data_IF_431211558280
#
_entry.id   IF_431211558280
#
_cell.length_a   1.000
_cell.length_b   1.000
_cell.length_c   1.000
_cell.angle_alpha   90.00
_cell.angle_beta   90.00
_cell.angle_gamma   90.00
#
_symmetry.space_group_name_H-M   'P 1'
#
loop_
_entity.id
_entity.type
_entity.pdbx_description
1 polymer ?
#
# COMPACT_ATOMS: atom_id res chain seq x y z
N UNK A 1 8.83 1.31 -1.65
CA UNK A 1 7.41 0.24 -1.73
C UNK A 1 6.77 2.15 -1.69
N UNK A 2 5.72 1.82 -2.56
CA UNK A 2 4.63 3.14 -3.02
C UNK A 2 3.67 3.42 -1.99
N UNK A 3 2.97 2.30 -1.93
CA UNK A 3 1.62 2.32 -1.07
C UNK A 3 1.42 0.71 -0.18
N UNK A 4 1.06 1.28 0.49
CA UNK A 4 0.04 -0.07 1.52
C UNK A 4 -1.00 0.42 1.50
N UNK A 5 -2.19 -0.75 0.67
CA UNK A 5 -3.38 -0.44 0.77
C UNK A 5 -4.62 -1.83 0.83
N UNK A 6 -5.77 -1.62 0.85
CA UNK A 6 -6.48 -2.35 0.25
C UNK A 6 -7.51 -2.11 -1.12
N UNK A 7 -7.93 -2.79 -1.36
CA UNK A 7 -8.33 -2.65 -2.79
C UNK A 7 -9.32 -4.17 -3.44
N UNK A 8 -10.89 -3.30 -3.37
CA UNK A 8 -11.63 -4.47 -4.06
C UNK A 8 -11.56 -4.54 -5.54
N UNK A 9 -10.84 -3.46 -6.28
CA UNK A 9 -10.65 -3.03 -7.84
C UNK A 9 -9.23 -3.51 -8.07
N UNK A 10 -8.53 -4.95 -7.58
CA UNK A 10 -6.96 -5.09 -7.77
C UNK A 10 -6.58 -4.40 -8.96
N UNK A 11 -5.79 -4.55 -9.95
CA UNK A 11 -4.82 -4.60 -11.36
C UNK A 11 -5.49 -3.04 -11.66
N UNK A 12 -6.62 -3.07 -11.52
CA UNK A 12 -7.58 -1.89 -11.99
C UNK A 12 -7.65 -0.29 -11.85
N UNK A 13 -7.38 -0.87 -9.98
CA UNK A 13 -7.25 0.45 -9.31
C UNK A 13 -5.91 1.51 -9.74
N UNK A 14 -4.55 1.06 -10.29
CA UNK A 14 -4.07 1.88 -10.70
C UNK A 14 -3.74 1.60 -12.48
N UNK A 15 -3.32 2.56 -12.99
CA UNK A 15 -3.59 2.08 -14.93
C UNK A 15 -2.10 1.76 -14.96
N UNK A 16 -1.67 0.78 -15.67
CA UNK A 16 -0.66 0.20 -16.11
C UNK A 16 0.59 1.65 -16.46
N UNK A 17 0.38 2.28 -17.33
CA UNK A 17 1.14 3.66 -17.19
C UNK A 17 1.86 4.01 -16.46
N UNK A 18 0.22 4.17 -15.55
CA UNK A 18 1.29 4.85 -14.13
C UNK A 18 2.37 3.92 -13.28
N UNK A 19 2.18 3.03 -13.35
CA UNK A 19 3.04 1.74 -12.67
C UNK A 19 4.25 1.87 -13.30
N UNK A 20 4.10 1.71 -14.90
CA UNK A 20 5.29 1.42 -15.38
C UNK A 20 6.21 3.19 -15.52
N UNK A 21 5.55 4.12 -15.25
CA UNK A 21 6.34 5.51 -14.92
C UNK A 21 6.72 5.62 -13.52
N UNK A 22 6.34 4.99 -12.80
CA UNK A 22 6.72 4.83 -11.24
C UNK A 22 7.64 3.75 -10.69
N UNK A 23 8.04 2.51 -12.16
CA UNK A 23 9.16 1.49 -12.07
C UNK A 23 8.17 0.59 -11.10
N UNK A 24 6.92 0.18 -10.89
CA UNK A 24 5.82 -0.19 -10.10
C UNK A 24 5.21 -1.43 -9.92
N UNK A 25 4.89 -2.12 -9.26
CA UNK A 25 3.90 -3.52 -9.94
C UNK A 25 2.79 -3.27 -8.38
N UNK A 26 1.56 -3.71 -8.88
CA UNK A 26 0.37 -4.19 -8.10
C UNK A 26 0.74 -5.37 -7.40
N UNK A 27 0.88 -5.92 -6.26
CA UNK A 27 1.22 -7.59 -5.56
C UNK A 27 -0.03 -7.44 -4.69
N UNK A 28 -1.21 -8.63 -4.61
CA UNK A 28 -2.19 -8.74 -3.48
C UNK A 28 -1.36 -9.30 -2.78
N UNK A 29 -1.33 -9.24 -1.56
CA UNK A 29 -0.72 -9.83 -0.40
C UNK A 29 -1.40 -10.44 0.31
N UNK A 30 -2.47 -10.04 1.01
CA UNK A 30 -3.56 -10.59 1.94
C UNK A 30 -5.05 -10.16 1.07
N UNK A 31 -6.14 -11.10 1.41
CA UNK A 31 -6.89 -10.95 1.40
C UNK A 31 -8.17 -11.00 2.73
N UNK A 32 -9.66 -10.56 3.38
CA UNK A 32 -9.71 -10.56 4.34
C UNK A 32 -11.19 -9.29 3.88
N UNK A 33 -11.65 -8.99 5.48
CA UNK A 33 -13.00 -7.63 5.27
C UNK A 33 -11.97 -6.19 5.12
N UNK A 34 -12.75 -5.61 5.08
CA UNK A 34 -12.84 -4.13 4.86
C UNK A 34 -11.35 -3.87 6.32
N UNK A 35 -11.77 -4.05 7.48
CA UNK A 35 -11.15 -4.24 8.76
C UNK A 35 -10.19 -4.65 8.94
N UNK A 36 -9.98 -5.63 8.52
CA UNK A 36 -8.59 -6.49 9.01
C UNK A 36 -7.74 -6.13 7.65
N UNK A 37 -8.35 -5.89 6.29
CA UNK A 37 -7.08 -4.65 5.52
C UNK A 37 -6.53 -3.74 5.87
N UNK A 38 -8.20 -3.11 6.60
CA UNK A 38 -7.13 -1.51 7.37
C UNK A 38 -5.98 -2.13 8.58
N UNK A 39 -6.24 -2.72 9.51
CA UNK A 39 -5.64 -3.80 10.55
C UNK A 39 -4.35 -3.87 9.46
N UNK A 40 -4.58 -4.47 8.52
CA UNK A 40 -3.13 -4.78 8.06
C UNK A 40 -2.17 -3.65 7.46
N UNK A 41 -2.99 -3.08 6.41
CA UNK A 41 -2.14 -1.57 6.03
C UNK A 41 -1.29 -1.04 6.97
N UNK A 42 -1.80 -0.90 8.10
CA UNK A 42 -1.85 0.06 9.45
C UNK A 42 -0.06 -0.59 10.07
N UNK A 43 -0.69 -2.01 10.15
CA UNK A 43 1.18 -3.08 10.54
C UNK A 43 2.08 -2.63 9.73
N UNK A 44 1.74 -2.70 8.43
CA UNK A 44 2.92 -2.50 7.07
C UNK A 44 3.78 -1.22 7.22
N UNK A 45 2.49 -0.30 7.45
CA UNK A 45 3.07 1.42 7.82
C UNK A 45 4.14 1.68 8.79
N UNK A 46 3.52 1.04 9.47
CA UNK A 46 4.37 1.32 10.89
C UNK A 46 6.00 0.45 10.91
N UNK A 47 5.55 -0.58 10.63
CA UNK A 47 6.66 -1.66 10.13
C UNK A 47 7.97 -1.21 8.93
N UNK A 48 6.97 -0.41 7.71
CA UNK A 48 7.77 0.40 6.83
C UNK A 48 8.64 2.05 7.46
N UNK A 49 8.05 2.37 8.25
CA UNK A 49 8.68 3.77 9.09
C UNK A 49 9.23 3.24 9.67
N UNK A 50 9.22 2.33 10.91
CA UNK A 50 10.79 1.62 11.82
C UNK A 50 11.95 1.88 10.87
N UNK A 51 11.82 0.89 9.15
CA UNK A 51 13.06 0.58 8.55
C UNK A 51 13.21 2.29 8.40
N UNK A 52 12.21 3.17 7.75
CA UNK A 52 12.62 4.05 7.05
C UNK A 52 12.65 5.55 7.62
N UNK A 53 13.43 5.40 8.86
CA UNK A 53 13.64 6.96 9.94
C UNK A 53 12.28 7.44 10.09
N UNK A 54 11.46 6.85 9.92
CA UNK A 54 9.78 7.37 10.46
C UNK A 54 9.24 8.01 9.36
N UNK A 55 10.01 7.76 8.10
CA UNK A 55 8.89 8.04 7.06
C UNK A 55 8.09 7.36 6.49
N UNK A 56 6.97 7.60 5.73
CA UNK A 56 5.72 6.53 5.15
C UNK A 56 5.65 6.10 3.87
N UNK A 57 5.51 5.67 3.51
CA UNK A 57 5.70 5.08 1.86
C UNK A 57 4.81 6.63 0.94
N UNK A 58 5.34 7.37 0.37
CA UNK A 58 5.19 8.19 -0.48
C UNK A 58 3.78 8.27 -0.74
N UNK A 59 2.92 7.49 -1.08
CA UNK A 59 1.35 7.39 -1.40
C UNK A 59 0.33 7.13 -0.55
N UNK A 60 1.32 6.60 0.92
CA UNK A 60 -0.05 6.68 2.35
C UNK A 60 -0.10 7.96 2.45
N UNK A 61 -1.07 8.67 3.07
CA UNK A 61 -1.71 10.09 3.18
C UNK A 61 -2.15 10.07 4.81
N UNK A 62 -2.17 9.05 5.26
CA UNK A 62 -2.44 8.46 6.78
C UNK A 62 -1.39 7.23 7.33
N UNK A 63 -1.13 7.34 8.18
CA UNK A 63 -0.86 5.81 9.19
C UNK A 63 -2.01 4.64 9.07
N UNK A 64 -3.11 5.59 9.62
CA UNK A 64 -4.23 4.58 9.89
C UNK A 64 -5.38 4.51 8.47
#
# INVERSE_FOLDING_TARGET
>A
MLKYGETTLGKARYTKNYLDSENAVMRPEVAGSKREMHCWQHRKILEYKNNNAGARPRLNKSDY
#
